data_IF_770776632213
#
_entry.id   IF_770776632213
#
_cell.length_a   1.000
_cell.length_b   1.000
_cell.length_c   1.000
_cell.angle_alpha   90.00
_cell.angle_beta   90.00
_cell.angle_gamma   90.00
#
_symmetry.space_group_name_H-M   'P 1'
#
loop_
_entity.id
_entity.type
_entity.pdbx_description
1 polymer ?
#
# COMPACT_ATOMS: atom_id res chain seq x y z
N UNK A 1 -4.07 -9.51 17.86
CA UNK A 1 -4.17 -9.17 16.42
C UNK A 1 -2.83 -9.18 15.93
N UNK A 2 -2.93 -10.41 14.93
CA UNK A 2 -1.83 -10.40 14.16
C UNK A 2 -1.90 -9.61 13.22
N UNK A 3 -0.50 -9.03 13.02
CA UNK A 3 -0.69 -7.97 12.05
C UNK A 3 0.15 -9.18 10.77
N UNK A 4 -0.46 -9.05 9.62
CA UNK A 4 0.24 -9.87 8.37
C UNK A 4 1.14 -8.96 7.20
N UNK A 5 2.45 -9.38 7.32
CA UNK A 5 3.17 -8.77 6.73
C UNK A 5 2.84 -8.81 5.09
N UNK A 6 2.33 -7.26 4.49
CA UNK A 6 2.18 -7.20 3.07
C UNK A 6 2.90 -6.33 2.09
N UNK A 7 3.42 -7.10 1.25
CA UNK A 7 3.95 -6.07 0.34
C UNK A 7 3.34 -4.95 -0.96
N UNK A 8 3.25 -4.05 -1.06
CA UNK A 8 2.83 -2.96 -2.22
C UNK A 8 4.21 -2.30 -2.57
N UNK A 9 3.25 -2.13 -3.67
CA UNK A 9 4.60 -1.00 -4.79
C UNK A 9 3.98 0.06 -4.97
N UNK A 10 4.81 1.21 -5.02
CA UNK A 10 4.23 2.68 -5.15
C UNK A 10 5.30 3.23 -5.85
N UNK A 11 5.56 4.12 -7.06
CA UNK A 11 6.12 4.79 -7.97
C UNK A 11 7.87 3.47 -8.25
N UNK A 12 7.65 2.60 -8.55
CA UNK A 12 8.75 1.21 -8.55
C UNK A 12 9.65 1.03 -7.38
N UNK A 13 9.16 1.87 -6.26
CA UNK A 13 9.58 1.29 -4.89
C UNK A 13 8.66 0.56 -4.07
N UNK A 14 9.19 -0.86 -3.70
CA UNK A 14 8.78 -1.74 -2.79
C UNK A 14 8.62 -1.53 -1.25
N UNK A 15 7.58 -1.61 -0.84
CA UNK A 15 7.00 -0.89 0.58
C UNK A 15 6.33 -2.14 1.68
N UNK A 16 7.03 -3.23 2.63
CA UNK A 16 6.45 -3.58 3.00
C UNK A 16 5.74 -3.49 4.83
N UNK A 17 4.25 -3.48 4.36
CA UNK A 17 3.79 -2.83 6.04
C UNK A 17 2.95 -3.75 6.60
N UNK A 18 3.12 -3.85 7.70
CA UNK A 18 2.50 -5.22 8.42
C UNK A 18 0.63 -4.48 8.93
N UNK A 19 0.06 -5.21 8.74
CA UNK A 19 -1.40 -4.64 8.72
C UNK A 19 -2.12 -5.77 9.14
N UNK A 20 -3.44 -5.30 10.14
CA UNK A 20 -4.47 -6.30 10.39
C UNK A 20 -5.11 -6.97 9.10
N UNK A 21 -5.89 -8.19 9.51
CA UNK A 21 -6.30 -8.96 8.35
C UNK A 21 -7.45 -8.23 7.40
N UNK A 22 -7.82 -7.66 8.45
CA UNK A 22 -8.88 -6.70 7.80
C UNK A 22 -8.58 -5.33 7.26
N UNK A 23 -7.56 -4.93 7.86
CA UNK A 23 -7.15 -3.83 7.30
C UNK A 23 -6.11 -3.43 5.92
N UNK A 24 -5.86 -5.07 5.18
CA UNK A 24 -5.22 -5.15 3.87
C UNK A 24 -5.75 -4.48 2.48
N UNK A 25 -7.17 -4.24 2.51
CA UNK A 25 -8.05 -4.00 1.52
C UNK A 25 -7.90 -2.57 1.30
N UNK A 26 -7.95 -1.64 2.55
CA UNK A 26 -7.57 -0.06 3.03
C UNK A 26 -5.89 -0.15 2.31
N UNK A 27 -4.99 -1.03 3.05
CA UNK A 27 -3.85 -0.33 2.63
C UNK A 27 -3.59 -0.55 0.95
N UNK A 28 -4.21 -1.39 0.44
CA UNK A 28 -4.12 -1.45 -1.28
C UNK A 28 -4.81 -0.45 -1.76
N UNK A 29 -6.01 -0.34 -1.16
CA UNK A 29 -6.68 0.96 -1.96
C UNK A 29 -5.62 2.33 -1.87
N UNK A 30 -5.07 2.60 -0.30
CA UNK A 30 -3.85 3.87 0.23
C UNK A 30 -2.80 3.87 -1.11
N UNK A 31 -2.26 2.38 -1.33
CA UNK A 31 -1.57 2.60 -1.68
C UNK A 31 -1.62 2.71 -3.54
N UNK A 32 -2.80 1.98 -4.06
CA UNK A 32 -3.49 2.43 -5.39
C UNK A 32 -3.27 4.35 -5.72
N UNK A 33 -4.18 5.01 -4.57
CA UNK A 33 -4.28 6.21 -4.73
C UNK A 33 -3.19 7.23 -4.96
N UNK A 34 -2.04 6.63 -3.94
CA UNK A 34 -1.12 7.31 -4.10
C UNK A 34 0.15 6.99 -4.96
N UNK A 35 -0.17 5.98 -5.61
CA UNK A 35 0.51 5.77 -6.92
C UNK A 35 0.26 6.53 -8.08
N UNK A 36 -1.20 6.75 -8.06
CA UNK A 36 -1.99 7.72 -9.72
C UNK A 36 -1.27 8.98 -9.31
N UNK A 37 -1.70 9.24 -7.91
CA UNK A 37 -1.48 11.11 -7.30
C UNK A 37 0.16 11.24 -7.71
N UNK A 38 0.94 9.99 -7.54
CA UNK A 38 2.17 10.63 -7.69
C UNK A 38 2.66 10.56 -8.94
N UNK A 39 1.86 9.68 -9.99
CA UNK A 39 1.79 9.98 -11.42
C UNK A 39 1.64 11.08 -11.98
N UNK A 40 0.53 11.62 -11.68
CA UNK A 40 -0.17 12.96 -12.16
C UNK A 40 1.00 14.06 -11.75
N UNK A 41 1.80 14.40 -10.45
CA UNK A 41 2.50 15.12 -10.13
C UNK A 41 3.64 14.95 -11.16
N UNK A 42 4.63 13.74 -11.40
CA UNK A 42 5.63 13.77 -12.07
C UNK A 42 5.73 14.32 -13.70
#
# INVERSE_FOLDING_TARGET
MSAEPVSVRILDREYTVGVGGDERDSLMAAARLLDARMREIR
#
